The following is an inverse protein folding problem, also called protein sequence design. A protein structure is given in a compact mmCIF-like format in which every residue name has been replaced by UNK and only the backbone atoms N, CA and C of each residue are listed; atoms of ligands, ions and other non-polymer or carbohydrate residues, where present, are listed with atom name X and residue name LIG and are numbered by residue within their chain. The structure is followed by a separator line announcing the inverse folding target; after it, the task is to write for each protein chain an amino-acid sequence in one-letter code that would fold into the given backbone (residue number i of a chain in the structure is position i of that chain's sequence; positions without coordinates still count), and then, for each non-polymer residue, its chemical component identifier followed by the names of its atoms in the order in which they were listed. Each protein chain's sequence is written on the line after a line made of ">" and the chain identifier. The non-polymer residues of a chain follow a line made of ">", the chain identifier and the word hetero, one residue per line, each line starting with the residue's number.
data_IF_589615771074
#
_entry.id   IF_589615771074
#
_cell.length_a   1.000
_cell.length_b   1.000
_cell.length_c   1.000
_cell.angle_alpha   90.00
_cell.angle_beta   90.00
_cell.angle_gamma   90.00
#
_symmetry.space_group_name_H-M   'P 1'
#
loop_
_entity.id
_entity.type
_entity.pdbx_description
1 polymer ?
#
# COMPACT_ATOMS: atom_id res chain seq x y z
N UNK A 1 4.47 7.50 -23.05
CA UNK A 1 3.86 6.41 -22.13
C UNK A 1 2.29 6.92 -21.34
N UNK A 2 1.22 5.76 -21.50
CA UNK A 2 -0.06 5.98 -20.85
C UNK A 2 0.73 5.17 -18.83
N UNK A 3 -0.02 5.81 -18.23
CA UNK A 3 0.31 5.39 -16.92
C UNK A 3 0.22 3.40 -16.19
N UNK A 4 -0.75 3.16 -17.38
CA UNK A 4 -1.73 1.86 -17.53
C UNK A 4 -0.82 1.15 -17.51
N UNK A 5 0.38 1.55 -18.64
CA UNK A 5 1.22 0.88 -20.02
C UNK A 5 2.79 0.11 -18.55
N UNK A 6 2.49 1.59 -17.52
CA UNK A 6 3.84 1.05 -16.71
C UNK A 6 4.02 -0.44 -16.00
N UNK A 7 2.32 -1.00 -16.00
CA UNK A 7 2.29 -2.18 -14.88
C UNK A 7 2.95 -3.14 -15.72
N UNK A 8 3.60 -3.36 -16.79
CA UNK A 8 3.88 -4.37 -18.36
C UNK A 8 5.33 -3.55 -17.94
N UNK A 9 6.20 -2.51 -18.00
CA UNK A 9 7.06 -2.27 -18.23
C UNK A 9 8.41 -3.32 -17.30
N UNK A 10 9.05 -3.42 -18.32
CA UNK A 10 10.38 -4.89 -18.10
C UNK A 10 11.11 -4.19 -16.57
N UNK A 11 11.28 -2.80 -16.77
CA UNK A 11 12.60 -2.50 -15.69
C UNK A 11 11.57 -2.23 -14.09
N UNK A 12 10.27 -1.77 -14.43
CA UNK A 12 9.70 -1.85 -13.06
C UNK A 12 9.35 -3.92 -12.56
N UNK A 13 9.01 -4.34 -13.55
CA UNK A 13 8.86 -6.03 -12.56
C UNK A 13 10.11 -6.63 -12.70
N UNK A 14 11.11 -6.01 -13.03
CA UNK A 14 12.28 -6.89 -12.64
C UNK A 14 13.31 -6.38 -11.58
N UNK A 15 12.79 -4.82 -11.31
CA UNK A 15 13.01 -3.72 -9.93
C UNK A 15 12.77 -4.38 -8.73
N UNK A 16 11.48 -5.02 -9.11
CA UNK A 16 10.58 -5.21 -7.81
C UNK A 16 10.29 -3.90 -7.33
N UNK A 17 9.14 -3.10 -8.37
CA UNK A 17 8.42 -1.90 -8.40
C UNK A 17 7.34 -2.32 -8.17
N UNK A 18 7.01 -3.25 -8.19
CA UNK A 18 5.54 -3.85 -8.27
C UNK A 18 5.23 -4.48 -7.22
N UNK A 19 4.12 -4.88 -6.32
CA UNK A 19 3.94 -5.82 -5.30
C UNK A 19 2.24 -6.29 -5.59
N UNK A 20 2.19 -7.40 -4.56
CA UNK A 20 0.47 -7.84 -4.86
C UNK A 20 -0.06 -7.14 -4.01
N UNK A 21 -1.52 -6.67 -4.07
CA UNK A 21 -1.94 -6.02 -3.02
C UNK A 21 -3.34 -6.28 -2.97
N UNK A 22 -4.22 -6.55 -1.65
CA UNK A 22 -5.31 -6.69 -1.83
C UNK A 22 -6.70 -5.66 -1.90
N UNK A 23 -7.59 -5.06 -2.86
CA UNK A 23 -8.22 -4.51 -3.11
C UNK A 23 -9.59 -4.43 -2.25
N UNK A 24 -10.12 -3.41 -2.50
CA UNK A 24 -11.21 -3.31 -1.67
C UNK A 24 -12.15 -4.45 -2.10
N UNK A 25 -12.65 -4.68 -3.26
CA UNK A 25 -13.47 -5.91 -3.64
C UNK A 25 -12.73 -7.41 -3.55
N UNK A 26 -11.39 -7.77 -2.82
CA UNK A 26 -10.98 -8.50 -2.19
C UNK A 26 -9.81 -9.27 -3.44
N UNK A 27 -10.56 -8.56 -4.80
CA UNK A 27 -9.22 -8.89 -5.72
C UNK A 27 -7.91 -8.80 -5.06
N UNK A 28 -6.76 -8.87 -5.91
CA UNK A 28 -5.27 -9.02 -5.53
C UNK A 28 -4.75 -8.58 -7.11
N UNK A 29 -4.12 -7.31 -6.94
CA UNK A 29 -3.39 -6.42 -8.20
C UNK A 29 -1.86 -6.11 -7.89
N UNK A 30 -1.02 -5.42 -8.94
CA UNK A 30 -0.07 -5.21 -8.78
C UNK A 30 -0.26 -3.15 -8.25
N UNK A 31 0.49 -3.15 -6.90
CA UNK A 31 0.39 -1.68 -6.18
C UNK A 31 2.19 -1.23 -6.74
N UNK A 32 2.17 0.17 -7.37
CA UNK A 32 3.71 0.65 -7.65
C UNK A 32 4.05 0.98 -6.05
N UNK A 33 5.46 0.09 -5.65
CA UNK A 33 5.65 1.13 -4.79
C UNK A 33 6.58 2.05 -4.99
N UNK A 34 6.71 2.65 -3.37
CA UNK A 34 7.62 3.98 -3.36
C UNK A 34 9.23 3.66 -3.73
N UNK A 35 9.56 4.92 -4.82
CA UNK A 35 10.66 4.78 -5.54
C UNK A 35 11.97 4.89 -4.18
N UNK A 36 11.86 4.28 -2.92
CA UNK A 36 12.92 4.64 -1.96
C UNK A 36 13.29 3.20 -1.39
N UNK A 37 14.64 3.11 -1.17
CA UNK A 37 15.13 1.92 0.00
C UNK A 37 15.16 2.39 0.95
N UNK A 38 14.88 1.74 2.10
CA UNK A 38 15.64 2.00 3.61
C UNK A 38 16.37 0.76 4.15
N UNK A 39 17.37 0.62 4.47
CA UNK A 39 18.55 -0.33 4.55
C UNK A 39 18.66 -1.08 3.57
N UNK A 40 19.11 -0.66 2.30
CA UNK A 40 18.97 -1.80 0.94
C UNK A 40 17.60 -2.23 0.87
N UNK A 41 16.28 -2.10 1.38
CA UNK A 41 15.36 -2.91 0.83
C UNK A 41 14.28 -2.07 0.68
N UNK A 42 13.76 -2.57 -0.51
CA UNK A 42 12.21 -1.36 -0.46
C UNK A 42 10.99 -1.80 0.50
N UNK A 43 10.55 -0.52 1.20
CA UNK A 43 9.54 -1.27 1.79
C UNK A 43 8.37 -1.91 0.76
N UNK A 44 7.60 -3.03 2.01
CA UNK A 44 6.28 -3.65 0.81
C UNK A 44 5.04 -2.61 1.42
N UNK A 45 4.75 -4.02 0.51
CA UNK A 45 2.60 -3.68 1.70
C UNK A 45 2.26 -3.86 2.64
N UNK A 46 2.04 -2.75 3.75
CA UNK A 46 1.68 -3.21 5.11
C UNK A 46 0.79 -3.72 5.00
N UNK A 47 -0.37 -4.05 4.50
CA UNK A 47 -1.95 -3.99 4.42
C UNK A 47 -2.59 -3.62 3.52
N UNK A 48 -3.91 -4.15 3.25
CA UNK A 48 -4.95 -4.28 2.35
C UNK A 48 -5.15 -2.43 2.27
N UNK A 49 -6.18 -2.17 1.24
CA UNK A 49 -6.17 -0.82 1.52
C UNK A 49 -7.71 -0.51 2.35
N UNK A 50 -7.84 0.11 3.61
CA UNK A 50 -8.56 -0.07 4.43
C UNK A 50 -9.98 0.14 4.25
N UNK A 51 -11.31 -0.39 4.73
CA UNK A 51 -12.39 -0.37 4.62
C UNK A 51 -12.70 1.16 5.69
N UNK A 52 -13.75 1.95 4.63
CA UNK A 52 -14.81 3.22 4.93
C UNK A 52 -15.01 2.75 6.59
N UNK A 53 -14.64 3.53 7.21
CA UNK A 53 -14.26 3.38 9.00
C UNK A 53 -13.33 2.26 9.82
N UNK A 54 -12.85 1.32 9.07
CA UNK A 54 -12.32 0.45 9.55
C UNK A 54 -11.35 1.00 11.13
N UNK A 55 -10.85 1.99 10.78
CA UNK A 55 -10.10 2.64 12.38
C UNK A 55 -10.67 3.42 13.02
N UNK A 56 -12.13 3.93 12.56
CA UNK A 56 -12.41 5.28 13.21
C UNK A 56 -12.71 4.50 14.86
N UNK A 57 -12.91 3.53 15.30
CA UNK A 57 -13.17 3.34 17.05
C UNK A 57 -11.25 3.36 17.83
N UNK A 58 -10.61 2.74 17.04
CA UNK A 58 -9.29 2.77 17.36
C UNK A 58 -8.52 4.44 17.35
N UNK A 59 -9.07 5.36 17.05
CA UNK A 59 -8.31 6.60 16.29
C UNK A 59 -9.25 7.15 17.95
N UNK A 60 -10.60 7.09 17.72
CA UNK A 60 -11.63 7.75 18.64
C UNK A 60 -11.12 7.00 20.30
N UNK A 61 -11.07 5.96 20.39
CA UNK A 61 -10.18 5.52 21.65
C UNK A 61 -8.70 6.14 22.16
N UNK A 62 -8.02 6.32 21.15
CA UNK A 62 -6.56 6.80 21.32
C UNK A 62 -6.93 7.92 21.81
N UNK A 63 -7.49 8.90 20.98
CA UNK A 63 -7.79 10.64 20.98
C UNK A 63 -8.40 10.76 22.88
N UNK A 64 -9.74 9.78 23.35
CA UNK A 64 -10.15 9.89 24.59
C UNK A 64 -9.24 9.90 25.60
N UNK A 65 -7.96 8.81 25.92
CA UNK A 65 -7.45 8.52 26.24
C UNK A 65 -6.14 9.50 26.70
N UNK A 66 -6.00 10.39 25.25
CA UNK A 66 -5.29 11.33 25.56
C UNK A 66 -5.31 12.74 26.09
N UNK A 67 -6.62 12.88 26.48
CA UNK A 67 -7.82 14.24 26.70
C UNK A 67 -7.77 13.82 27.86
N UNK A 68 -7.84 12.61 28.82
CA UNK A 68 -8.33 12.28 30.22
C UNK A 68 -6.71 13.07 31.14
#
# INVERSE_FOLDING_TARGET
>A
MRPDQLLDDPHLKASGGLAPMQMDDGSTGPAVLLPLLMGGRRPGVRGPLPKPGEHTEEVLATLRARTA
#
